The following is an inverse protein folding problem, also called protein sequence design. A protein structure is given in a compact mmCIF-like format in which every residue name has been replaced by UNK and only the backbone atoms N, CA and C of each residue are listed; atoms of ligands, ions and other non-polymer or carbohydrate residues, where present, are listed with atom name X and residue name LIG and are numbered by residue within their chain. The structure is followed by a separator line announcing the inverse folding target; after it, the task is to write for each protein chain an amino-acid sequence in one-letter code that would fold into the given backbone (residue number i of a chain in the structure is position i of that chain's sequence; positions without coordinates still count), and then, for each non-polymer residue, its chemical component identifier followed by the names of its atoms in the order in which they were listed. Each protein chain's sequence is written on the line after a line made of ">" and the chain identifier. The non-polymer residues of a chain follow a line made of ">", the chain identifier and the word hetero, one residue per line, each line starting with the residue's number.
data_IF_327395342621
#
_entry.id   IF_327395342621
#
_cell.length_a   1.000
_cell.length_b   1.000
_cell.length_c   1.000
_cell.angle_alpha   90.00
_cell.angle_beta   90.00
_cell.angle_gamma   90.00
#
_symmetry.space_group_name_H-M   'P 1'
#
loop_
_entity.id
_entity.type
_entity.pdbx_description
1 polymer ?
#
# COMPACT_ATOMS: atom_id res chain seq x y z
N UNK A 1 -20.80 26.63 42.58
CA UNK A 1 -20.37 26.40 41.28
C UNK A 1 -19.55 25.63 41.21
N UNK A 2 -19.35 24.53 41.36
CA UNK A 2 -18.38 23.17 41.55
C UNK A 2 -17.24 23.51 39.99
N UNK A 3 -16.35 23.42 40.05
CA UNK A 3 -15.06 23.64 38.84
C UNK A 3 -15.32 22.23 38.42
N UNK A 4 -15.49 21.62 37.24
CA UNK A 4 -15.43 20.03 36.58
C UNK A 4 -13.99 19.64 37.10
N UNK A 5 -14.59 18.45 37.36
CA UNK A 5 -12.85 17.83 38.11
C UNK A 5 -12.17 17.41 36.77
N UNK A 6 -10.68 18.23 37.16
CA UNK A 6 -9.92 18.04 36.15
C UNK A 6 -9.09 16.74 35.93
N UNK A 7 -9.21 15.43 36.84
CA UNK A 7 -9.74 14.41 36.37
C UNK A 7 -10.52 13.92 35.43
N UNK A 8 -11.37 14.61 34.84
CA UNK A 8 -12.19 13.56 34.24
C UNK A 8 -12.16 14.35 32.58
N UNK A 9 -11.31 15.43 32.74
CA UNK A 9 -10.98 15.90 31.08
C UNK A 9 -9.48 15.38 30.46
N UNK A 10 -8.51 15.11 32.00
CA UNK A 10 -7.40 14.51 31.53
C UNK A 10 -8.43 13.08 30.65
N UNK A 11 -8.94 12.34 31.25
CA UNK A 11 -9.47 11.00 31.06
C UNK A 11 -9.51 10.85 29.42
N UNK A 12 -10.43 11.94 29.37
CA UNK A 12 -10.95 11.66 27.38
C UNK A 12 -9.64 11.96 26.60
N UNK A 13 -9.17 12.64 27.38
CA UNK A 13 -7.99 13.40 25.87
C UNK A 13 -6.85 11.74 25.95
N UNK A 14 -6.67 11.08 26.70
CA UNK A 14 -6.12 9.59 26.87
C UNK A 14 -6.56 8.64 26.18
N UNK A 15 -7.88 8.59 26.52
CA UNK A 15 -8.65 7.62 25.83
C UNK A 15 -8.62 7.60 24.52
N UNK A 16 -8.69 8.72 24.01
CA UNK A 16 -9.01 8.54 22.41
C UNK A 16 -7.37 8.97 21.23
N UNK A 17 -6.87 8.50 22.16
CA UNK A 17 -5.13 8.49 21.28
C UNK A 17 -5.19 7.07 21.08
N UNK A 18 -5.24 7.29 19.50
CA UNK A 18 -4.94 5.97 18.81
C UNK A 18 -3.62 4.99 19.46
N UNK A 19 -3.71 3.66 19.19
CA UNK A 19 -2.49 2.88 19.47
C UNK A 19 -1.49 2.51 18.13
N UNK A 20 -0.55 3.03 18.32
CA UNK A 20 -0.09 2.56 16.77
C UNK A 20 -0.14 1.87 16.28
N UNK A 21 -0.29 1.61 14.60
CA UNK A 21 -0.71 0.49 13.92
C UNK A 21 -2.12 0.27 13.73
N UNK A 22 -2.97 0.19 15.23
CA UNK A 22 -4.13 -0.85 15.13
C UNK A 22 -5.52 -0.15 14.81
N UNK A 23 -5.34 1.17 14.10
CA UNK A 23 -6.54 2.22 14.20
C UNK A 23 -7.47 2.11 14.90
N UNK A 24 -7.23 1.93 16.10
CA UNK A 24 -8.01 1.78 17.34
C UNK A 24 -7.39 2.66 18.63
N UNK A 25 -8.53 3.72 19.42
CA UNK A 25 -8.04 3.93 20.28
C UNK A 25 -7.95 3.74 21.39
N UNK A 26 -6.73 3.93 22.31
CA UNK A 26 -6.68 3.07 23.65
C UNK A 26 -8.05 2.66 24.68
N UNK A 27 -9.10 3.57 23.94
CA UNK A 27 -10.45 2.86 24.93
C UNK A 27 -10.97 1.97 23.89
N UNK A 28 -10.97 1.71 22.96
CA UNK A 28 -11.74 0.82 22.40
C UNK A 28 -10.73 -0.43 22.44
N UNK A 29 -9.48 -0.03 22.74
CA UNK A 29 -8.80 -1.67 22.78
C UNK A 29 -8.75 -1.82 24.49
N UNK A 30 -9.55 -1.35 25.30
CA UNK A 30 -9.15 -1.69 26.77
C UNK A 30 -7.48 -1.77 26.96
N UNK A 31 -6.96 -0.59 26.06
CA UNK A 31 -5.40 -1.02 26.71
C UNK A 31 -4.95 -0.18 27.90
N UNK A 32 -5.98 0.91 28.71
CA UNK A 32 -5.57 1.35 29.91
C UNK A 32 -5.76 0.79 30.77
N UNK A 33 -5.31 0.16 32.34
CA UNK A 33 -5.13 -0.72 32.79
C UNK A 33 -5.31 -0.07 34.09
N UNK A 34 -4.64 0.99 34.20
CA UNK A 34 -4.97 2.26 35.81
C UNK A 34 -4.34 3.44 35.10
N UNK A 35 -5.40 4.36 35.43
CA UNK A 35 -5.21 5.80 35.34
C UNK A 35 -4.90 6.44 37.05
N UNK A 36 -4.01 7.25 37.21
CA UNK A 36 -3.24 8.03 37.95
C UNK A 36 -3.44 9.42 37.68
N UNK A 37 -3.70 10.31 39.02
CA UNK A 37 -2.75 11.70 38.63
C UNK A 37 -1.85 12.12 38.04
N UNK A 38 -0.80 11.09 38.45
CA UNK A 38 1.16 11.35 37.84
C UNK A 38 1.46 9.92 37.11
N UNK A 39 0.52 9.07 36.64
CA UNK A 39 0.98 7.92 35.77
C UNK A 39 0.11 7.60 35.23
N UNK A 40 0.06 6.51 33.62
CA UNK A 40 -1.15 5.87 33.52
C UNK A 40 -0.48 4.55 33.05
N UNK A 41 -0.86 3.42 33.53
CA UNK A 41 -0.20 2.02 33.20
C UNK A 41 -1.13 1.35 31.88
N UNK A 42 -0.53 1.21 30.74
CA UNK A 42 -1.16 0.90 29.23
C UNK A 42 -0.37 -0.49 29.26
N UNK A 43 -1.45 -1.41 28.57
CA UNK A 43 -1.24 -2.98 27.71
C UNK A 43 -0.36 -2.50 26.40
N UNK A 44 0.93 -3.24 26.20
CA UNK A 44 1.57 -3.57 25.68
C UNK A 44 1.50 -4.88 24.45
N UNK A 45 0.79 -4.67 23.66
CA UNK A 45 0.48 -5.59 22.69
C UNK A 45 1.20 -5.96 21.74
N UNK A 46 2.37 -5.19 21.45
CA UNK A 46 3.67 -5.27 20.61
C UNK A 46 5.00 -5.39 21.50
N UNK A 47 5.25 -5.36 22.15
CA UNK A 47 6.45 -5.48 22.67
C UNK A 47 7.37 -4.55 22.07
N UNK A 48 7.26 -3.91 21.38
CA UNK A 48 8.04 -2.76 20.11
C UNK A 48 8.15 -1.65 20.49
N UNK A 49 9.84 -1.24 20.71
CA UNK A 49 9.89 0.02 21.91
C UNK A 49 9.84 1.51 20.88
N UNK A 50 9.43 1.13 19.64
CA UNK A 50 9.09 2.59 19.19
C UNK A 50 7.79 2.82 19.57
N UNK A 51 6.92 1.95 19.33
CA UNK A 51 5.67 1.97 19.89
C UNK A 51 5.31 2.44 21.37
N UNK A 52 6.21 1.88 21.90
CA UNK A 52 6.25 2.66 23.25
C UNK A 52 6.73 3.96 23.14
N UNK A 53 7.56 4.38 22.71
CA UNK A 53 7.99 5.61 22.26
C UNK A 53 6.96 6.79 21.31
N UNK A 54 5.81 5.96 20.63
CA UNK A 54 5.13 7.00 19.55
C UNK A 54 4.00 6.90 21.05
N UNK A 55 3.55 5.99 21.87
CA UNK A 55 2.46 6.36 23.18
C UNK A 55 3.14 6.87 23.90
N UNK A 56 4.21 7.28 24.32
CA UNK A 56 4.59 8.05 25.60
C UNK A 56 4.75 9.65 25.33
N UNK A 57 4.89 9.91 23.81
CA UNK A 57 5.07 10.82 22.98
C UNK A 57 3.61 11.76 22.99
N UNK A 58 2.45 10.74 22.12
CA UNK A 58 1.19 11.38 22.39
C UNK A 58 0.24 11.37 23.60
N UNK A 59 0.92 10.52 24.25
CA UNK A 59 0.42 10.88 25.84
C UNK A 59 0.74 12.00 26.65
N UNK A 60 2.33 12.37 26.53
CA UNK A 60 2.74 13.44 27.31
C UNK A 60 2.66 14.97 26.27
N UNK A 61 2.27 14.66 25.27
CA UNK A 61 1.72 16.16 24.27
C UNK A 61 1.04 17.25 25.25
N UNK A 62 0.12 16.55 25.93
CA UNK A 62 -0.93 17.79 26.88
C UNK A 62 -0.80 17.20 28.50
N UNK A 63 -0.41 16.41 28.72
CA UNK A 63 0.19 15.52 30.12
C UNK A 63 1.61 15.50 30.37
N UNK A 64 1.91 15.13 31.79
CA UNK A 64 3.08 14.81 32.27
C UNK A 64 3.18 13.88 33.29
N UNK A 65 3.02 12.62 32.34
CA UNK A 65 2.15 11.06 32.94
C UNK A 65 3.58 10.44 33.33
N UNK A 66 3.83 9.61 34.10
CA UNK A 66 4.87 8.38 34.03
C UNK A 66 4.12 7.26 33.36
N UNK A 67 4.55 6.60 31.73
CA UNK A 67 4.02 5.83 31.62
C UNK A 67 4.30 4.12 31.78
N UNK A 68 3.80 3.14 32.47
CA UNK A 68 4.47 2.05 32.10
C UNK A 68 3.64 1.04 31.59
N UNK A 69 4.15 0.29 31.01
CA UNK A 69 3.67 -0.89 30.17
C UNK A 69 3.62 -2.67 30.71
N UNK A 70 2.57 -2.94 30.60
CA UNK A 70 2.54 -4.17 31.08
C UNK A 70 1.90 -5.03 29.93
N UNK A 71 2.71 -6.23 30.12
CA UNK A 71 2.20 -7.26 29.09
C UNK A 71 0.57 -7.83 29.20
N UNK A 72 0.16 -8.15 28.24
CA UNK A 72 -1.53 -8.38 27.92
C UNK A 72 -1.40 -9.78 28.68
N UNK A 73 -2.26 -10.11 29.46
CA UNK A 73 -3.00 -11.87 29.67
C UNK A 73 -3.27 -12.49 28.13
N UNK A 74 -3.30 -13.37 27.84
CA UNK A 74 -3.94 -13.70 26.83
C UNK A 74 -5.16 -13.80 26.41
N UNK A 75 -6.22 -13.79 27.55
CA UNK A 75 -7.65 -13.12 27.11
C UNK A 75 -7.66 -12.03 26.49
N UNK A 76 -6.73 -11.12 26.85
CA UNK A 76 -6.68 -9.62 25.98
C UNK A 76 -6.14 -9.59 25.09
N UNK A 77 -5.12 -10.47 24.69
CA UNK A 77 -4.89 -10.75 23.40
C UNK A 77 -5.68 -10.96 22.66
N UNK A 78 -6.74 -12.22 22.73
CA UNK A 78 -7.69 -12.66 22.08
C UNK A 78 -9.16 -11.82 22.08
N UNK A 79 -9.40 -10.54 22.95
CA UNK A 79 -10.33 -9.62 23.39
C UNK A 79 -9.67 -8.74 21.98
N UNK A 80 -8.85 -8.24 22.07
CA UNK A 80 -7.99 -7.37 20.82
C UNK A 80 -8.09 -7.64 19.80
N UNK A 81 -7.57 -8.62 19.73
CA UNK A 81 -7.43 -9.59 18.42
C UNK A 81 -8.92 -10.21 17.69
N UNK A 82 -10.16 -9.79 18.31
CA UNK A 82 -11.50 -10.06 18.16
C UNK A 82 -11.62 -8.61 17.16
N UNK A 83 -11.42 -7.54 18.31
CA UNK A 83 -11.46 -5.98 17.99
C UNK A 83 -10.85 -5.46 16.64
N UNK A 84 -9.63 -5.94 16.46
CA UNK A 84 -8.88 -5.64 15.27
C UNK A 84 -9.13 -6.59 14.45
N UNK A 85 -10.41 -7.24 14.16
CA UNK A 85 -10.12 -8.08 13.05
C UNK A 85 -9.22 -9.68 12.80
N UNK A 86 -8.19 -9.63 13.55
CA UNK A 86 -6.97 -10.41 13.76
C UNK A 86 -7.78 -11.55 13.34
N UNK A 87 -8.42 -12.10 14.35
CA UNK A 87 -9.06 -13.57 14.07
C UNK A 87 -10.12 -13.76 13.05
N UNK A 88 -9.92 -14.58 11.93
CA UNK A 88 -10.51 -15.09 10.89
C UNK A 88 -10.56 -16.24 10.76
N UNK A 89 -10.64 -16.92 10.09
CA UNK A 89 -11.05 -18.37 9.10
C UNK A 89 -9.90 -18.09 7.81
N UNK A 90 -9.05 -18.59 8.11
CA UNK A 90 -7.86 -18.47 6.80
C UNK A 90 -8.62 -18.63 5.53
N UNK A 91 -8.97 -20.22 5.07
CA UNK A 91 -9.92 -20.27 4.09
C UNK A 91 -10.98 -19.79 3.87
N UNK A 92 -11.93 -19.27 4.71
CA UNK A 92 -12.94 -18.05 3.83
C UNK A 92 -12.11 -16.90 3.67
N UNK A 93 -11.21 -16.59 4.63
CA UNK A 93 -10.91 -15.12 3.72
C UNK A 93 -9.75 -15.59 2.08
N UNK A 94 -9.30 -16.48 2.32
CA UNK A 94 -8.78 -16.50 1.04
C UNK A 94 -9.43 -16.78 0.03
N UNK A 95 -10.84 -17.02 0.28
CA UNK A 95 -12.16 -17.20 -1.06
C UNK A 95 -12.97 -16.47 -1.25
N UNK A 96 -12.98 -15.52 -0.46
CA UNK A 96 -13.29 -13.89 -0.06
C UNK A 96 -13.07 -13.15 -0.02
N UNK A 97 -11.70 -13.57 -0.80
CA UNK A 97 -10.63 -12.25 -0.47
C UNK A 97 -10.52 -11.08 -1.32
N UNK A 98 -10.74 -11.49 -2.82
CA UNK A 98 -11.10 -10.81 -3.59
C UNK A 98 -12.73 -10.28 -4.20
N UNK A 99 -13.47 -10.36 -3.22
CA UNK A 99 -14.96 -10.02 -3.00
C UNK A 99 -15.50 -8.75 -2.64
N UNK A 100 -14.85 -8.20 -1.95
CA UNK A 100 -14.65 -6.58 -1.26
C UNK A 100 -13.67 -5.82 -1.65
N UNK A 101 -12.71 -6.23 -2.46
CA UNK A 101 -11.36 -5.28 -2.90
C UNK A 101 -11.10 -5.15 -4.50
N UNK A 102 -11.03 -4.34 -4.88
CA UNK A 102 -10.77 -4.08 -6.05
C UNK A 102 -8.62 -4.13 -6.13
N UNK A 103 -8.37 -5.27 -7.10
CA UNK A 103 -6.56 -5.38 -6.96
C UNK A 103 -6.30 -5.12 -8.11
N UNK A 104 -5.41 -4.45 -8.53
CA UNK A 104 -4.63 -3.68 -9.48
C UNK A 104 -3.15 -3.92 -9.50
N UNK A 105 -2.76 -4.98 -10.44
CA UNK A 105 -0.85 -4.99 -10.02
C UNK A 105 -0.27 -3.80 -11.57
N UNK A 106 0.55 -3.06 -10.44
CA UNK A 106 1.19 -2.41 -11.59
C UNK A 106 2.21 -2.92 -11.78
N UNK A 107 2.67 -3.30 -13.13
CA UNK A 107 3.45 -3.66 -14.16
C UNK A 107 4.01 -3.03 -15.39
N UNK A 108 5.56 -3.37 -15.32
CA UNK A 108 6.44 -2.83 -16.38
C UNK A 108 7.30 -3.83 -17.27
N UNK A 109 7.79 -3.42 -18.26
CA UNK A 109 9.02 -4.46 -19.32
C UNK A 109 10.41 -4.22 -18.61
N UNK A 110 9.97 -2.91 -18.02
CA UNK A 110 11.54 -2.94 -17.91
C UNK A 110 11.90 -2.22 -16.42
N UNK A 111 13.44 -2.40 -15.69
CA UNK A 111 13.16 -1.35 -14.51
C UNK A 111 13.88 0.49 -15.17
N UNK A 112 13.28 1.40 -14.17
CA UNK A 112 13.60 2.38 -14.55
C UNK A 112 12.40 3.47 -15.20
N UNK A 113 11.22 2.45 -15.08
CA UNK A 113 10.55 3.39 -15.88
C UNK A 113 9.44 4.21 -15.03
N UNK A 114 9.55 3.96 -13.45
CA UNK A 114 9.28 5.02 -12.38
C UNK A 114 7.85 4.03 -12.22
N UNK A 115 7.57 3.05 -12.31
CA UNK A 115 6.51 2.08 -12.00
C UNK A 115 6.36 2.11 -10.28
N UNK A 116 7.24 1.78 -9.43
CA UNK A 116 6.92 2.45 -8.00
C UNK A 116 6.65 4.26 -7.12
N UNK A 117 6.80 5.39 -8.46
CA UNK A 117 6.68 6.11 -8.08
C UNK A 117 5.56 6.30 -9.02
N UNK A 118 4.73 5.99 -10.11
CA UNK A 118 3.59 5.77 -10.49
C UNK A 118 2.45 5.18 -9.34
N UNK A 119 2.66 4.30 -8.92
CA UNK A 119 1.87 3.60 -8.09
C UNK A 119 1.89 4.22 -6.74
N UNK A 120 2.80 4.63 -6.08
CA UNK A 120 2.62 5.63 -5.27
C UNK A 120 1.71 6.71 -5.08
N UNK A 121 1.63 7.34 -6.61
CA UNK A 121 1.03 8.50 -6.94
C UNK A 121 -0.45 7.95 -6.99
N UNK A 122 -0.75 7.15 -7.81
CA UNK A 122 -1.78 6.57 -8.13
C UNK A 122 -2.65 6.28 -6.85
N UNK A 123 -1.75 5.19 -5.76
CA UNK A 123 -2.29 5.31 -4.23
C UNK A 123 -2.35 6.69 -3.56
N UNK A 124 -1.62 8.01 -3.62
CA UNK A 124 -2.55 9.16 -3.29
C UNK A 124 -3.58 9.94 -4.07
N UNK A 125 -3.62 9.58 -5.50
CA UNK A 125 -4.78 10.20 -6.06
C UNK A 125 -6.06 9.58 -5.92
N UNK A 126 -5.80 7.81 -5.26
CA UNK A 126 -7.32 7.38 -4.90
C UNK A 126 -7.73 7.76 -3.29
N UNK A 127 -6.71 8.18 -2.51
CA UNK A 127 -6.99 8.32 -1.49
C UNK A 127 -7.60 9.43 -1.57
N UNK A 128 -7.27 10.49 -2.17
CA UNK A 128 -7.71 11.76 -2.19
C UNK A 128 -9.37 11.83 -2.73
N UNK A 129 -9.25 10.87 -3.98
CA UNK A 129 -11.33 10.07 -4.29
C UNK A 129 -11.75 9.72 -3.59
N UNK A 130 -11.42 9.68 -1.96
CA UNK A 130 -12.16 8.79 -1.33
C UNK A 130 -12.20 7.86 -1.08
N UNK A 131 -10.76 6.54 -1.69
CA UNK A 131 -10.87 4.98 -1.62
C UNK A 131 -9.45 5.18 -0.51
N UNK A 132 -10.11 4.14 0.34
CA UNK A 132 -9.51 3.06 1.13
C UNK A 132 -8.61 2.50 0.10
N UNK A 133 -6.98 3.02 0.55
CA UNK A 133 -5.68 2.15 -0.29
C UNK A 133 -4.94 1.07 0.52
N UNK A 134 -4.89 0.13 -0.41
CA UNK A 134 -3.61 -0.57 0.08
C UNK A 134 -2.53 -0.46 -0.85
N UNK A 135 -1.31 -0.43 -0.51
CA UNK A 135 -0.06 -0.93 -1.50
C UNK A 135 0.55 -2.06 -0.98
N UNK A 136 1.02 -3.01 -2.05
CA UNK A 136 1.61 -4.03 -2.01
C UNK A 136 2.91 -3.57 -2.71
N UNK A 137 4.19 -3.57 -1.93
CA UNK A 137 5.50 -3.34 -2.81
C UNK A 137 6.28 -4.42 -2.58
N UNK A 138 6.08 -5.56 -3.99
CA UNK A 138 6.66 -6.64 -4.66
C UNK A 138 7.88 -6.95 -4.98
N UNK A 139 8.47 -5.35 -5.02
CA UNK A 139 9.30 -5.75 -6.33
C UNK A 139 10.86 -6.15 -5.51
N UNK A 140 11.60 -6.99 -4.90
CA UNK A 140 12.61 -7.46 -4.06
C UNK A 140 13.94 -6.87 -4.69
N UNK A 141 13.90 -7.10 -5.65
CA UNK A 141 15.29 -6.12 -6.10
C UNK A 141 15.33 -4.40 -5.88
N UNK A 142 14.14 -3.81 -6.07
CA UNK A 142 13.95 -2.41 -6.40
C UNK A 142 12.69 -1.86 -5.52
N UNK A 143 12.47 -2.53 -4.34
CA UNK A 143 11.17 -1.76 -3.22
C UNK A 143 12.16 -0.23 -3.23
N UNK A 144 10.66 0.44 -3.04
CA UNK A 144 11.07 1.59 -3.34
C UNK A 144 9.55 2.76 -2.62
N UNK A 145 8.68 1.77 -2.30
CA UNK A 145 7.37 2.48 -1.79
C UNK A 145 7.39 3.30 -0.79
N UNK A 146 7.78 2.69 0.20
CA UNK A 146 7.94 2.74 1.73
C UNK A 146 8.32 4.42 1.85
N UNK A 147 10.00 4.16 1.30
CA UNK A 147 10.90 5.22 0.93
C UNK A 147 10.09 6.35 0.29
N UNK A 148 9.91 6.20 -0.84
CA UNK A 148 9.31 7.15 -1.78
C UNK A 148 8.00 7.64 -0.81
N UNK A 149 7.00 7.13 -0.13
CA UNK A 149 5.75 7.70 0.20
C UNK A 149 6.34 8.59 1.86
N UNK A 150 7.74 8.19 2.27
CA UNK A 150 8.07 8.50 3.98
C UNK A 150 7.47 7.95 4.79
N UNK A 151 7.59 6.43 4.63
CA UNK A 151 7.01 5.73 5.71
C UNK A 151 7.93 5.62 6.89
N UNK A 152 7.57 6.40 8.42
CA UNK A 152 8.60 6.82 9.15
C UNK A 152 8.46 5.25 10.33
N UNK A 153 7.60 4.35 9.87
CA UNK A 153 7.27 3.19 11.13
C UNK A 153 7.43 1.74 9.78
N UNK A 154 7.83 0.28 10.42
CA UNK A 154 7.73 -0.50 10.10
C UNK A 154 6.66 -1.06 10.40
N UNK A 155 5.86 -2.03 9.85
CA UNK A 155 4.76 -3.20 9.84
C UNK A 155 5.10 -3.37 11.40
N UNK A 156 3.93 -4.15 12.17
CA UNK A 156 3.24 -4.49 13.28
C UNK A 156 3.34 -5.99 13.17
N UNK A 157 4.20 -6.87 13.64
CA UNK A 157 3.38 -8.63 13.93
C UNK A 157 2.15 -8.34 14.76
N UNK A 158 1.50 -9.15 15.22
CA UNK A 158 0.31 -9.18 16.03
C UNK A 158 -0.30 -10.35 15.83
N UNK A 159 -0.11 -11.71 16.59
CA UNK A 159 -1.46 -12.41 16.93
C UNK A 159 -0.92 -13.36 15.95
N UNK A 160 -0.15 -13.83 14.74
CA UNK A 160 -0.15 -14.32 13.52
C UNK A 160 -0.35 -13.69 11.83
N UNK A 161 -0.61 -12.38 12.72
CA UNK A 161 -0.92 -11.32 11.49
C UNK A 161 -0.37 -9.81 11.85
N UNK A 162 -0.28 -9.41 10.57
CA UNK A 162 0.61 -8.25 10.28
C UNK A 162 0.56 -6.76 10.17
N UNK A 163 0.06 -5.95 10.71
CA UNK A 163 -0.42 -4.16 10.78
C UNK A 163 0.35 -3.84 9.66
N UNK A 164 -0.04 -3.47 8.13
CA UNK A 164 0.59 -2.80 7.53
C UNK A 164 1.10 -1.16 7.70
N UNK A 165 2.57 -1.03 7.67
CA UNK A 165 2.92 0.59 7.76
C UNK A 165 1.69 1.25 7.46
N UNK A 166 1.44 2.18 8.08
CA UNK A 166 0.18 3.28 7.95
C UNK A 166 1.24 4.87 7.48
N UNK A 167 0.58 5.14 6.31
CA UNK A 167 1.29 6.54 5.76
C UNK A 167 0.56 7.69 5.29
N UNK A 168 -0.10 8.28 5.98
CA UNK A 168 -1.54 8.87 5.96
C UNK A 168 -2.51 7.92 6.10
N UNK A 169 -3.53 7.52 4.89
CA UNK A 169 -4.64 6.82 5.25
C UNK A 169 -4.34 5.46 4.27
N UNK A 170 -3.10 5.55 3.68
CA UNK A 170 -2.77 4.38 2.89
C UNK A 170 -2.13 3.54 3.86
N UNK A 171 -2.41 2.14 3.93
CA UNK A 171 -1.53 0.74 4.09
C UNK A 171 -0.41 0.72 3.46
N UNK A 172 0.70 -0.02 3.57
CA UNK A 172 1.57 -0.62 2.94
C UNK A 172 2.54 -1.45 3.50
N UNK A 173 2.24 -2.42 2.51
CA UNK A 173 3.83 -3.45 2.72
C UNK A 173 4.36 -3.79 2.37
N UNK A 174 5.67 -4.15 2.16
CA UNK A 174 6.89 -4.09 0.90
C UNK A 174 8.07 -4.95 1.59
N UNK A 175 8.36 -6.32 0.85
CA UNK A 175 9.34 -7.43 0.32
C UNK A 175 10.48 -6.45 1.17
N UNK A 176 10.58 -5.00 1.53
CA UNK A 176 11.84 -4.44 2.23
C UNK A 176 12.18 -4.95 3.69
N UNK A 177 10.82 -4.79 4.17
CA UNK A 177 10.38 -4.93 5.60
C UNK A 177 10.94 -6.58 6.34
N UNK A 178 11.00 -7.44 5.05
CA UNK A 178 11.48 -8.96 5.75
C UNK A 178 12.96 -9.29 4.65
N UNK A 179 13.66 -8.56 4.72
CA UNK A 179 15.18 -8.43 3.84
C UNK A 179 15.84 -7.79 4.78
N UNK A 180 16.58 -8.59 5.15
CA UNK A 180 17.50 -8.42 6.48
C UNK A 180 18.79 -7.24 5.21
N UNK A 181 19.05 -5.85 5.77
CA UNK A 181 20.12 -5.09 4.95
C UNK A 181 21.38 -5.49 4.72
N UNK A 182 21.61 -6.20 5.51
CA UNK A 182 23.73 -7.13 5.33
C UNK A 182 22.91 -8.35 4.77
N UNK A 183 22.02 -9.11 4.56
CA UNK A 183 22.08 -10.76 3.89
C UNK A 183 21.53 -10.46 2.25
N UNK A 184 22.38 -10.90 1.45
CA UNK A 184 22.15 -11.42 0.51
C UNK A 184 21.31 -12.43 -0.57
N UNK A 185 19.67 -12.61 0.47
CA UNK A 185 18.70 -13.07 0.51
C UNK A 185 18.47 -13.94 -0.77
N UNK A 186 18.67 -15.06 -1.28
CA UNK A 186 18.35 -15.06 -3.08
C UNK A 186 17.28 -15.89 -2.79
N UNK A 187 16.40 -15.34 -2.86
CA UNK A 187 14.81 -15.47 -3.24
C UNK A 187 14.74 -16.17 -4.75
N UNK A 188 14.29 -17.79 -3.52
CA UNK A 188 13.76 -18.92 -4.80
C UNK A 188 12.41 -18.42 -4.95
N UNK A 189 11.93 -18.85 -6.67
CA UNK A 189 10.30 -18.98 -6.41
C UNK A 189 9.69 -19.65 -5.45
N UNK A 190 9.82 -20.64 -4.62
CA UNK A 190 8.88 -21.05 -3.76
C UNK A 190 8.80 -20.16 -2.75
N UNK A 191 9.84 -19.28 -2.03
CA UNK A 191 9.80 -18.41 -0.57
C UNK A 191 9.49 -17.63 -1.41
N UNK A 192 9.68 -16.63 -2.72
CA UNK A 192 8.75 -15.98 -2.94
C UNK A 192 7.19 -15.72 -2.82
N UNK A 193 6.70 -17.17 -3.62
CA UNK A 193 5.55 -17.30 -3.51
C UNK A 193 4.85 -17.55 -1.90
N UNK A 194 5.59 -17.88 -1.14
CA UNK A 194 5.37 -18.08 0.47
C UNK A 194 5.00 -16.44 1.07
N UNK A 195 6.08 -15.43 0.26
CA UNK A 195 5.92 -13.87 0.91
C UNK A 195 4.57 -13.64 0.77
N UNK A 196 4.49 -13.69 -1.21
CA UNK A 196 3.54 -12.84 -1.90
C UNK A 196 1.98 -13.62 -1.10
N UNK A 197 1.61 -15.18 -0.69
CA UNK A 197 0.61 -15.40 -0.03
C UNK A 197 0.83 -15.05 2.00
N UNK A 198 1.62 -14.45 2.38
CA UNK A 198 1.49 -14.30 3.63
C UNK A 198 1.23 -12.96 3.42
N UNK A 199 1.77 -12.07 2.19
CA UNK A 199 1.16 -10.34 2.23
C UNK A 199 -0.16 -10.32 1.78
N UNK A 200 -0.54 -11.53 1.16
CA UNK A 200 -2.25 -10.89 1.05
C UNK A 200 -3.15 -11.22 1.85
N UNK A 201 -2.42 -12.16 2.76
CA UNK A 201 -3.49 -13.28 3.37
C UNK A 201 -3.26 -12.73 5.31
N UNK A 202 -2.08 -12.58 5.39
CA UNK A 202 -1.58 -12.39 6.48
C UNK A 202 -1.74 -11.00 7.10
N UNK A 203 -1.78 -10.27 6.27
CA UNK A 203 -1.80 -8.68 6.08
C UNK A 203 -3.03 -8.61 6.65
N UNK A 204 -3.38 -7.49 7.57
CA UNK A 204 -4.91 -6.92 7.86
C UNK A 204 -5.13 -5.79 6.77
N UNK A 205 -5.56 -6.54 5.93
CA UNK A 205 -6.18 -5.18 4.50
C UNK A 205 -7.27 -4.71 4.83
N UNK A 206 -7.60 -4.74 6.04
CA UNK A 206 -8.74 -4.19 6.85
C UNK A 206 -9.44 -2.63 5.98
N UNK A 207 -10.69 -2.96 5.30
CA UNK A 207 -11.13 -1.41 5.11
C UNK A 207 -10.86 -0.98 3.70
N UNK A 208 -9.89 -1.61 3.03
CA UNK A 208 -9.12 -1.31 2.00
C UNK A 208 -10.72 -1.16 0.99
N UNK A 209 -10.46 -0.34 -0.17
CA UNK A 209 -11.60 -0.47 -1.32
C UNK A 209 -10.31 -1.20 -2.53
N UNK A 210 -9.34 -0.94 -2.82
CA UNK A 210 -8.30 -0.86 -3.80
C UNK A 210 -6.81 -1.05 -2.70
N UNK A 211 -6.53 -2.52 -3.50
CA UNK A 211 -4.93 -2.92 -3.19
C UNK A 211 -4.32 -2.81 -4.84
N UNK A 212 -3.28 -2.21 -4.42
CA UNK A 212 -2.49 -1.64 -5.40
C UNK A 212 -1.14 -2.70 -5.34
N UNK A 213 -0.80 -3.32 -6.33
CA UNK A 213 0.75 -4.49 -6.28
C UNK A 213 1.57 -3.63 -7.34
N UNK A 214 2.75 -3.13 -6.85
CA UNK A 214 3.72 -2.43 -6.89
C UNK A 214 4.94 -4.14 -7.59
N UNK A 215 4.41 -4.26 -8.76
CA UNK A 215 5.25 -5.71 -8.95
C UNK A 215 6.71 -5.49 -10.16
N UNK A 216 7.22 -6.38 -9.55
CA UNK A 216 8.74 -6.64 -10.34
C UNK A 216 8.70 -6.45 -11.90
N UNK A 217 9.46 -5.90 -12.66
CA UNK A 217 9.98 -5.56 -14.10
C UNK A 217 9.72 -7.02 -14.61
N UNK A 218 9.14 -7.31 -15.33
CA UNK A 218 9.34 -7.84 -16.62
C UNK A 218 7.99 -9.21 -16.59
N UNK A 219 8.51 -10.28 -17.08
CA UNK A 219 6.92 -11.82 -16.64
C UNK A 219 7.18 -12.51 -15.65
N UNK A 220 7.74 -12.18 -14.65
CA UNK A 220 8.35 -12.61 -13.41
C UNK A 220 7.29 -13.28 -12.11
N UNK A 221 7.68 -14.06 -11.37
CA UNK A 221 7.44 -15.43 -10.50
C UNK A 221 6.14 -14.96 -9.69
N UNK A 222 6.17 -13.54 -9.44
CA UNK A 222 5.04 -12.46 -8.94
C UNK A 222 3.74 -12.79 -9.37
N UNK A 223 3.91 -12.57 -10.91
CA UNK A 223 2.51 -12.57 -11.22
C UNK A 223 2.03 -14.37 -11.63
N UNK A 224 2.66 -14.62 -11.45
CA UNK A 224 2.22 -16.35 -11.51
C UNK A 224 1.69 -16.87 -10.06
N UNK A 225 2.31 -15.84 -9.33
CA UNK A 225 1.82 -16.56 -7.60
C UNK A 225 0.88 -15.54 -7.36
N UNK A 226 0.55 -14.73 -7.92
CA UNK A 226 -0.72 -13.89 -7.54
C UNK A 226 -1.86 -14.58 -8.70
N UNK A 227 -1.82 -15.29 -9.80
CA UNK A 227 -2.52 -16.00 -10.44
C UNK A 227 -2.80 -17.32 -9.88
N UNK A 228 -2.30 -17.82 -9.17
CA UNK A 228 -2.56 -18.65 -8.33
C UNK A 228 -3.55 -19.03 -6.80
N UNK A 229 -3.14 -17.35 -6.14
CA UNK A 229 -4.35 -17.02 -5.04
C UNK A 229 -5.50 -16.14 -5.24
N UNK A 230 -5.47 -15.28 -6.41
CA UNK A 230 -6.35 -14.47 -6.77
C UNK A 230 -6.98 -15.36 -8.60
N UNK A 231 -8.34 -15.72 -8.07
CA UNK A 231 -9.07 -15.57 -9.28
C UNK A 231 -9.05 -15.08 -10.66
N UNK A 232 -9.03 -13.82 -9.97
CA UNK A 232 -9.04 -12.23 -10.86
C UNK A 232 -8.16 -11.22 -9.88
N UNK A 233 -7.65 -10.12 -10.93
CA UNK A 233 -6.88 -9.19 -10.76
C UNK A 233 -6.78 -8.47 -11.89
N UNK A 234 -6.45 -7.09 -11.63
CA UNK A 234 -6.40 -6.35 -12.82
C UNK A 234 -4.52 -5.80 -13.24
N UNK A 235 -4.55 -5.50 -13.95
CA UNK A 235 -3.14 -5.19 -14.74
C UNK A 235 -2.71 -3.81 -15.29
N UNK A 236 -2.41 -2.66 -14.88
CA UNK A 236 -1.76 -1.37 -15.60
C UNK A 236 -0.47 -1.55 -16.14
N UNK A 237 -0.03 -1.66 -17.24
CA UNK A 237 1.22 -1.27 -17.96
C UNK A 237 1.60 0.01 -18.02
N UNK A 238 2.86 0.07 -17.01
CA UNK A 238 3.70 1.44 -17.00
C UNK A 238 4.65 1.50 -18.00
N UNK A 239 4.90 2.35 -19.30
CA UNK A 239 5.90 2.12 -19.61
C UNK A 239 6.56 3.86 -20.52
N UNK A 240 7.62 3.98 -20.50
CA UNK A 240 8.53 5.35 -20.79
C UNK A 240 8.04 5.07 -23.12
N UNK A 241 8.25 6.47 -23.48
CA UNK A 241 8.18 6.64 -24.94
C UNK A 241 8.85 5.74 -25.69
N UNK A 242 9.93 5.36 -24.78
CA UNK A 242 10.78 4.57 -26.11
C UNK A 242 10.54 3.55 -26.77
N UNK A 243 10.97 2.90 -27.61
CA UNK A 243 11.00 1.64 -28.35
C UNK A 243 11.34 0.46 -27.82
N UNK A 244 12.33 0.32 -27.15
CA UNK A 244 12.97 -0.68 -26.21
C UNK A 244 11.81 -1.03 -25.25
N UNK A 245 11.40 0.70 -24.27
CA UNK A 245 10.93 -0.14 -23.46
C UNK A 245 9.53 -0.70 -23.76
N UNK A 246 8.67 -0.03 -24.87
CA UNK A 246 7.16 -0.58 -24.95
C UNK A 246 7.38 -2.13 -25.96
N UNK A 247 8.50 -2.21 -26.44
CA UNK A 247 8.55 -3.80 -26.80
C UNK A 247 8.59 -4.80 -24.99
N UNK A 248 9.15 -4.62 -24.53
CA UNK A 248 9.16 -5.33 -23.31
C UNK A 248 8.20 -5.44 -22.63
N UNK A 249 7.53 -4.00 -22.60
CA UNK A 249 5.84 -3.97 -21.64
C UNK A 249 5.36 -4.95 -22.52
N UNK A 250 4.80 -4.72 -23.80
CA UNK A 250 4.16 -5.93 -25.00
C UNK A 250 4.77 -7.11 -23.95
N UNK A 251 5.46 -7.62 -23.96
CA UNK A 251 5.62 -8.99 -23.58
C UNK A 251 5.00 -9.16 -21.99
N UNK A 252 5.09 -8.42 -21.02
CA UNK A 252 4.36 -8.55 -20.00
C UNK A 252 3.03 -8.05 -19.50
N UNK A 253 2.28 -7.53 -20.76
CA UNK A 253 1.02 -7.30 -21.28
C UNK A 253 0.49 -9.36 -21.67
N UNK A 254 1.37 -9.61 -22.35
CA UNK A 254 1.08 -10.81 -23.19
C UNK A 254 0.86 -11.78 -21.97
N UNK A 255 1.97 -11.26 -21.61
CA UNK A 255 1.71 -12.80 -20.12
C UNK A 255 0.82 -12.06 -18.93
N UNK A 256 0.53 -10.59 -18.48
CA UNK A 256 -0.71 -10.82 -18.02
C UNK A 256 -2.29 -11.70 -18.46
N UNK A 257 -2.02 -11.85 -19.61
CA UNK A 257 -3.22 -12.45 -20.47
C UNK A 257 -3.06 -13.52 -20.15
N UNK A 258 -2.32 -14.50 -20.01
CA UNK A 258 -1.46 -15.83 -19.77
C UNK A 258 -2.17 -16.41 -18.62
N UNK A 259 -2.02 -15.14 -17.63
CA UNK A 259 -2.05 -15.53 -15.89
C UNK A 259 -3.67 -15.15 -15.76
N UNK A 260 -4.55 -14.89 -16.52
CA UNK A 260 -5.74 -14.44 -16.05
C UNK A 260 -5.60 -13.24 -15.26
N UNK A 261 -4.87 -12.48 -15.93
CA UNK A 261 -5.00 -10.91 -15.46
C UNK A 261 -5.85 -9.91 -16.50
N UNK A 262 -6.73 -9.21 -16.44
CA UNK A 262 -7.20 -8.23 -16.90
C UNK A 262 -6.14 -6.83 -17.51
N UNK A 263 -6.09 -6.70 -18.26
CA UNK A 263 -5.05 -5.32 -18.81
C UNK A 263 -6.05 -4.24 -19.01
N UNK A 264 -6.30 -3.77 -18.38
CA UNK A 264 -7.48 -2.40 -18.34
C UNK A 264 -6.62 -1.36 -18.64
N UNK A 265 -5.90 -0.97 -18.54
CA UNK A 265 -4.80 -0.09 -19.77
C UNK A 265 -3.56 0.24 -19.46
N UNK A 266 -3.03 1.51 -20.18
CA UNK A 266 -1.43 1.90 -20.44
C UNK A 266 -1.07 3.36 -19.44
N UNK A 267 -0.22 3.39 -18.72
CA UNK A 267 0.20 4.61 -18.82
C UNK A 267 1.39 4.38 -19.41
N UNK A 268 1.76 5.76 -19.97
CA UNK A 268 2.82 6.35 -20.42
C UNK A 268 3.53 7.26 -19.68
N UNK A 269 4.76 6.78 -18.79
CA UNK A 269 5.76 7.96 -17.45
C UNK A 269 6.89 8.27 -18.53
N UNK A 270 7.34 9.95 -18.00
CA UNK A 270 7.98 10.35 -18.62
C UNK A 270 8.34 10.90 -19.74
N UNK A 271 6.14 11.00 -20.80
CA UNK A 271 6.01 11.25 -21.62
C UNK A 271 6.15 12.52 -22.57
N UNK A 272 6.89 13.86 -21.80
CA UNK A 272 7.04 14.86 -22.30
C UNK A 272 7.81 15.77 -20.79
N UNK A 273 8.79 16.45 -21.16
CA UNK A 273 8.97 17.91 -20.77
C UNK A 273 8.48 19.39 -20.77
N UNK A 274 8.39 19.99 -20.04
CA UNK A 274 7.72 21.26 -20.40
C UNK A 274 9.02 22.48 -20.09
N UNK A 275 9.30 23.15 -20.92
CA UNK A 275 9.74 24.10 -21.12
C UNK A 275 9.48 25.57 -21.40
N UNK A 276 9.29 26.46 -20.84
CA UNK A 276 9.33 27.81 -21.47
C UNK A 276 7.66 27.81 -22.52
N UNK A 277 7.01 26.82 -21.86
CA UNK A 277 5.66 26.56 -22.58
C UNK A 277 5.49 25.49 -23.53
N UNK A 278 6.88 25.01 -23.79
CA UNK A 278 6.82 24.31 -24.72
C UNK A 278 7.06 22.89 -24.39
N UNK A 279 6.54 21.44 -25.26
CA UNK A 279 6.76 20.05 -24.82
C UNK A 279 8.06 19.76 -25.90
N UNK A 280 9.05 19.07 -24.65
CA UNK A 280 10.18 18.54 -25.38
C UNK A 280 10.17 17.03 -25.44
N UNK A 281 10.70 15.98 -25.76
CA UNK A 281 10.36 14.81 -25.65
C UNK A 281 11.51 14.36 -25.95
N UNK A 282 12.04 14.19 -24.74
CA UNK A 282 13.34 13.61 -24.49
C UNK A 282 13.66 12.11 -24.80
N UNK A 283 12.27 11.30 -24.89
CA UNK A 283 12.53 9.86 -24.54
C UNK A 283 11.22 9.55 -26.16
N UNK A 284 11.28 10.18 -26.75
CA UNK A 284 10.35 9.95 -28.21
C UNK A 284 9.15 10.14 -27.71
N UNK A 285 7.95 9.98 -28.47
CA UNK A 285 6.73 10.28 -28.71
C UNK A 285 5.93 8.91 -28.96
N UNK A 286 4.47 8.63 -27.97
CA UNK A 286 3.53 7.84 -28.68
C UNK A 286 4.05 6.67 -28.22
N UNK A 287 4.98 6.25 -27.36
CA UNK A 287 5.36 4.92 -27.55
C UNK A 287 4.17 3.84 -26.89
N UNK A 288 3.60 4.93 -25.86
CA UNK A 288 2.01 4.58 -24.76
C UNK A 288 1.02 4.12 -25.86
N UNK A 289 0.85 4.92 -26.66
CA UNK A 289 -0.42 4.96 -27.80
C UNK A 289 0.12 3.65 -28.64
N UNK A 290 1.09 3.57 -29.24
CA UNK A 290 1.57 2.05 -29.63
C UNK A 290 1.46 0.68 -29.54
N UNK A 291 1.79 0.80 -27.74
CA UNK A 291 1.40 -0.04 -26.77
C UNK A 291 0.38 -0.50 -26.52
N UNK A 292 -0.49 0.54 -26.33
CA UNK A 292 -2.23 0.66 -26.24
C UNK A 292 -2.77 -0.24 -27.34
N UNK A 293 -2.43 0.10 -28.68
CA UNK A 293 -3.11 -0.41 -29.78
C UNK A 293 -2.48 -1.62 -29.82
N UNK A 294 -1.10 -2.26 -29.86
CA UNK A 294 -1.02 -3.50 -29.64
C UNK A 294 -1.12 -4.31 -28.33
N UNK A 295 -1.55 -4.04 -27.42
CA UNK A 295 -2.48 -4.89 -26.13
C UNK A 295 -3.94 -4.42 -26.46
N UNK A 296 -4.55 -4.01 -27.33
CA UNK A 296 -6.24 -3.27 -27.52
C UNK A 296 -6.75 -3.00 -26.08
N UNK A 297 -6.08 -2.13 -25.50
CA UNK A 297 -6.06 -1.76 -24.04
C UNK A 297 -6.35 0.12 -24.01
N UNK A 298 -7.13 0.87 -23.26
CA UNK A 298 -7.10 2.52 -23.44
C UNK A 298 -5.48 2.83 -22.92
N UNK A 299 -5.25 4.06 -23.23
CA UNK A 299 -4.06 4.66 -22.90
C UNK A 299 -4.83 5.29 -21.81
N UNK A 300 -4.81 5.09 -20.59
CA UNK A 300 -5.33 5.78 -19.32
C UNK A 300 -4.75 6.93 -19.14
N UNK A 301 -3.44 7.45 -19.44
CA UNK A 301 -2.64 8.74 -19.85
C UNK A 301 -1.51 9.06 -19.41
N UNK A 302 -0.75 10.02 -19.77
CA UNK A 302 0.82 10.81 -20.14
C UNK A 302 1.11 11.89 -19.02
N UNK A 303 2.21 11.05 -18.27
CA UNK A 303 2.59 11.76 -16.74
C UNK A 303 4.39 12.50 -17.73
N UNK A 304 4.34 13.70 -17.35
CA UNK A 304 5.30 14.26 -17.53
C UNK A 304 6.40 13.81 -16.99
N UNK A 305 7.50 14.33 -17.68
CA UNK A 305 9.14 14.04 -16.76
C UNK A 305 8.83 15.28 -15.83
N UNK A 306 8.72 15.54 -14.37
CA UNK A 306 9.14 16.67 -13.48
C UNK A 306 10.36 16.69 -12.58
N UNK A 307 11.13 17.59 -12.71
CA UNK A 307 11.85 17.48 -11.48
C UNK A 307 11.28 17.24 -10.30
N UNK A 308 10.05 18.32 -9.92
CA UNK A 308 9.34 17.90 -8.54
C UNK A 308 8.72 16.82 -7.87
N UNK A 309 8.44 15.51 -8.90
CA UNK A 309 8.45 14.36 -8.28
C UNK A 309 9.65 13.70 -8.21
N UNK A 310 10.55 13.64 -8.80
CA UNK A 310 12.17 13.24 -8.04
C UNK A 310 12.26 13.70 -7.16
N UNK A 311 12.53 15.08 -6.73
CA UNK A 311 12.68 15.63 -5.46
C UNK A 311 11.53 15.58 -4.49
N UNK A 312 10.86 15.32 -4.67
CA UNK A 312 9.81 14.79 -3.68
C UNK A 312 9.85 12.91 -3.31
N UNK A 313 10.16 11.95 -4.16
CA UNK A 313 10.37 10.71 -4.10
C UNK A 313 11.85 10.60 -3.39
N UNK A 314 12.82 11.29 -3.93
CA UNK A 314 14.13 11.44 -3.18
C UNK A 314 13.78 11.74 -1.73
N UNK A 315 13.17 12.81 -1.42
CA UNK A 315 12.90 13.64 0.10
C UNK A 315 12.32 12.52 1.18
N UNK A 316 11.59 11.31 0.59
CA UNK A 316 10.85 10.95 0.97
C UNK A 316 9.13 11.68 1.15
N UNK A 317 9.10 12.26 0.45
CA UNK A 317 7.95 13.49 0.79
C UNK A 317 6.64 13.56 -0.62
N UNK A 318 6.55 12.15 -1.35
CA UNK A 318 5.92 12.40 -2.20
C UNK A 318 4.47 13.40 -2.10
N UNK A 319 3.77 12.77 -0.84
CA UNK A 319 2.59 13.48 -0.56
C UNK A 319 2.54 15.16 -1.11
N UNK A 320 3.68 15.59 -0.88
CA UNK A 320 3.83 16.97 -0.69
C UNK A 320 3.89 17.51 -2.27
N UNK A 321 3.70 16.70 -3.45
CA UNK A 321 3.59 16.75 -4.78
C UNK A 321 1.62 17.05 -4.91
N UNK A 322 0.85 16.59 -3.91
CA UNK A 322 -0.54 17.02 -3.81
C UNK A 322 -0.53 18.02 -4.04
N UNK A 323 -0.28 19.34 -3.79
CA UNK A 323 0.13 21.05 -3.99
C UNK A 323 0.44 21.38 -5.59
N UNK A 324 1.20 20.42 -6.11
CA UNK A 324 1.33 20.69 -7.73
C UNK A 324 0.37 20.93 -8.60
N UNK A 325 0.27 21.40 -9.12
CA UNK A 325 -0.98 21.42 -10.72
C UNK A 325 -1.09 20.43 -11.21
N UNK A 326 0.58 19.92 -11.48
CA UNK A 326 0.97 18.22 -12.29
C UNK A 326 -0.05 17.45 -11.82
N UNK A 327 -0.43 17.68 -10.43
CA UNK A 327 -1.09 16.19 -9.53
C UNK A 327 -2.75 15.77 -10.11
N UNK A 328 -3.50 17.31 -10.78
CA UNK A 328 -4.60 17.18 -11.82
C UNK A 328 -4.61 15.71 -12.43
N UNK A 329 -3.38 15.82 -12.89
CA UNK A 329 -3.15 14.35 -14.49
C UNK A 329 -3.32 13.11 -13.48
N UNK A 330 -2.52 13.12 -12.24
CA UNK A 330 -2.71 11.83 -11.62
C UNK A 330 -4.20 11.04 -11.52
N UNK A 331 -5.10 12.32 -10.96
CA UNK A 331 -6.19 12.67 -10.18
C UNK A 331 -7.20 11.61 -11.53
N UNK A 332 -6.67 12.52 -12.74
CA UNK A 332 -7.77 12.13 -14.05
C UNK A 332 -7.29 10.56 -14.45
N UNK A 333 -6.16 10.17 -14.39
CA UNK A 333 -5.76 8.66 -14.32
C UNK A 333 -6.68 7.60 -13.48
N UNK A 334 -6.59 8.37 -12.43
CA UNK A 334 -7.29 7.29 -11.13
C UNK A 334 -8.25 7.49 -11.60
N UNK A 335 -9.46 8.64 -11.84
CA UNK A 335 -10.70 8.71 -12.36
C UNK A 335 -10.84 7.88 -13.43
N UNK A 336 -10.10 7.74 -14.62
CA UNK A 336 -9.98 6.85 -15.60
C UNK A 336 -10.16 5.40 -15.15
N UNK A 337 -8.72 4.46 -14.14
CA UNK A 337 -9.49 3.63 -13.34
C UNK A 337 -10.34 3.16 -12.72
N UNK A 338 -10.97 4.21 -12.42
CA UNK A 338 -12.35 3.92 -11.63
C UNK A 338 -13.23 4.16 -12.33
N UNK A 339 -13.35 4.41 -13.51
CA UNK A 339 -14.63 4.30 -15.08
C UNK A 339 -14.58 2.79 -15.31
N UNK A 340 -13.52 1.89 -14.91
CA UNK A 340 -13.15 0.92 -15.75
C UNK A 340 -14.33 -0.03 -14.39
N UNK A 341 -14.90 -0.82 -15.11
CA UNK A 341 -16.01 -1.86 -14.33
C UNK A 341 -15.02 -3.25 -14.73
N UNK A 342 -14.89 -3.92 -13.58
CA UNK A 342 -14.02 -5.23 -13.79
C UNK A 342 -15.20 -6.03 -14.52
N UNK A 343 -14.89 -6.68 -15.84
CA UNK A 343 -15.84 -7.76 -16.11
C UNK A 343 -15.58 -9.10 -14.87
N UNK A 344 -16.71 -9.12 -14.19
CA UNK A 344 -16.94 -10.05 -13.57
C UNK A 344 -17.46 -11.15 -14.37
N UNK A 345 -16.17 -12.44 -15.02
CA UNK A 345 -16.41 -13.56 -15.72
C UNK A 345 -16.36 -14.88 -14.85
N UNK A 346 -18.00 -15.36 -14.46
CA UNK A 346 -18.04 -16.16 -13.78
C UNK A 346 -17.28 -17.25 -14.12
N UNK A 347 -16.27 -17.79 -13.61
CA UNK A 347 -15.39 -18.84 -14.01
C UNK A 347 -16.23 -20.05 -13.46
N UNK A 348 -17.48 -20.95 -14.02
CA UNK A 348 -17.76 -22.17 -14.34
C UNK A 348 -16.41 -22.70 -14.99
N UNK A 349 -15.83 -23.31 -14.18
CA UNK A 349 -14.65 -24.62 -14.68
C UNK A 349 -15.92 -26.13 -13.75
N UNK A 350 -16.89 -26.24 -14.97
CA UNK A 350 -17.08 -27.61 -15.04
C UNK A 350 -15.75 -28.39 -15.46
N UNK A 351 -15.48 -29.40 -14.16
CA UNK A 351 -14.41 -30.13 -14.78
C UNK A 351 -15.43 -31.39 -15.07
N UNK A 352 -15.52 -31.87 -15.90
CA UNK A 352 -15.87 -33.12 -15.97
C UNK A 352 -14.67 -34.00 -15.90
#
# INVERSE_FOLDING_TARGET
>A
MLLPNTNTILNMDIQDINYPGFNRSLEELNAITKLKKNSCEILDFTEIEWVRDVLRQRINENNNLEIKFKTPSEKQVEEVSAIVGAVVDMEELKNNFHKNKRIIGITSGKGGVGKSTVTSLLGIALDELGKKVGILDSDIWGYSVPKILGAKFPPIPFNERIFPSKINNISVISMEYFVKQDEAVIWRGPMLHKAIEQFLFEVLWQDIDILLIDMPPGTGDVSISLSQFLKYFENIVVTTPQTNATMVAERSGIMSKKVNASIIGVIENMSYMEVDGNKLYPFGKDGGKELSKKLDVPILGEMPLLEQITVASEGSDLFAFKNNPNFKRVIDIANEILKFQPKKKPIDLKIN
#
